data_IF_790307540876
#
_entry.id   IF_790307540876
#
_cell.length_a   1.000
_cell.length_b   1.000
_cell.length_c   1.000
_cell.angle_alpha   90.00
_cell.angle_beta   90.00
_cell.angle_gamma   90.00
#
_symmetry.space_group_name_H-M   'P 1'
#
loop_
_entity.id
_entity.type
_entity.pdbx_description
1 polymer ?
#
# COMPACT_ATOMS: atom_id res chain seq x y z
N UNK A 1 4.32 -6.66 -12.63
CA UNK A 1 3.58 -5.75 -12.35
C UNK A 1 4.33 -4.49 -11.92
N UNK A 2 4.18 -3.38 -11.97
CA UNK A 2 5.14 -2.24 -11.74
C UNK A 2 4.14 -1.39 -10.82
N UNK A 3 4.79 -1.10 -9.54
CA UNK A 3 4.09 -0.28 -8.79
C UNK A 3 5.33 0.76 -7.96
N UNK A 4 4.64 1.51 -7.55
CA UNK A 4 5.46 3.57 -7.17
C UNK A 4 5.07 3.45 -5.46
N UNK A 5 6.00 3.46 -4.99
CA UNK A 5 5.95 3.54 -3.40
C UNK A 5 6.83 5.29 -2.93
N UNK A 6 6.28 5.99 -2.07
CA UNK A 6 7.19 6.68 -1.23
C UNK A 6 7.80 6.65 0.03
N UNK A 7 8.05 5.03 0.25
CA UNK A 7 8.33 4.30 1.57
C UNK A 7 7.08 5.11 3.03
N UNK A 8 6.87 4.30 4.23
CA UNK A 8 6.80 4.04 4.96
C UNK A 8 5.91 3.37 6.01
N UNK A 9 6.91 2.50 6.39
CA UNK A 9 6.00 1.83 7.94
C UNK A 9 5.73 2.44 9.11
N UNK A 10 4.91 2.67 10.07
CA UNK A 10 5.14 3.27 10.93
C UNK A 10 5.37 2.18 12.29
N UNK A 11 6.20 2.33 12.88
CA UNK A 11 6.92 1.28 14.00
C UNK A 11 5.75 1.66 15.27
N UNK A 12 4.58 1.90 15.84
CA UNK A 12 3.68 2.34 16.70
C UNK A 12 3.28 0.92 17.62
N UNK A 13 3.92 -0.16 17.94
CA UNK A 13 3.87 -0.63 19.37
C UNK A 13 5.31 -1.19 19.85
N UNK A 14 5.12 -2.11 20.42
CA UNK A 14 6.33 -2.63 21.30
C UNK A 14 7.35 -4.00 20.37
N UNK A 15 6.18 -4.30 20.13
CA UNK A 15 6.59 -4.98 18.34
C UNK A 15 6.27 -4.81 17.54
N UNK A 16 6.54 -4.22 16.70
CA UNK A 16 6.16 -3.64 15.44
C UNK A 16 5.99 -4.99 14.36
N UNK A 17 6.43 -5.79 14.29
CA UNK A 17 6.68 -7.12 13.57
C UNK A 17 5.76 -7.75 13.69
N UNK A 18 5.58 -8.69 15.25
CA UNK A 18 4.45 -9.20 15.50
C UNK A 18 2.71 -8.25 15.11
N UNK A 19 2.92 -7.23 15.31
CA UNK A 19 1.62 -6.65 15.21
C UNK A 19 1.70 -6.51 13.71
N UNK A 20 2.39 -6.36 12.67
CA UNK A 20 2.00 -6.95 11.59
C UNK A 20 1.81 -8.08 11.26
N UNK A 21 2.50 -8.58 11.39
CA UNK A 21 1.94 -10.13 11.12
C UNK A 21 0.82 -10.98 11.16
N UNK A 22 0.10 -9.97 12.96
CA UNK A 22 -1.21 -10.75 12.94
C UNK A 22 -2.17 -9.56 12.28
N UNK A 23 -1.67 -8.67 11.62
CA UNK A 23 -2.86 -7.67 11.01
C UNK A 23 -3.00 -8.69 9.44
N UNK A 24 -1.60 -8.82 9.04
CA UNK A 24 -1.42 -9.64 7.73
C UNK A 24 -2.79 -11.00 7.83
N UNK A 25 -2.35 -11.70 8.83
CA UNK A 25 -3.23 -12.68 8.76
C UNK A 25 -4.25 -12.43 8.99
N UNK A 26 -5.42 -11.73 9.81
CA UNK A 26 -6.51 -11.50 9.96
C UNK A 26 -6.88 -11.11 8.41
N UNK A 27 -6.04 -10.07 7.50
CA UNK A 27 -6.76 -10.23 6.39
C UNK A 27 -7.04 -11.02 5.56
N UNK A 28 -5.73 -11.96 5.50
CA UNK A 28 -5.90 -13.07 4.76
C UNK A 28 -6.64 -14.77 5.38
N UNK A 29 -7.23 -14.22 6.30
CA UNK A 29 -8.40 -15.10 7.35
C UNK A 29 -10.08 -14.17 6.35
N UNK A 30 -9.86 -13.00 6.21
CA UNK A 30 -11.41 -12.19 6.09
C UNK A 30 -11.65 -12.73 5.13
N UNK A 31 -10.31 -12.20 3.56
CA UNK A 31 -10.57 -12.37 2.21
C UNK A 31 -10.68 -13.81 2.04
N UNK A 32 -10.18 -14.86 2.65
CA UNK A 32 -10.62 -16.26 2.72
C UNK A 32 -12.07 -17.08 3.07
N UNK A 33 -12.58 -16.25 4.26
CA UNK A 33 -13.95 -16.33 4.50
C UNK A 33 -15.00 -15.37 3.61
N UNK A 34 -14.61 -14.63 2.71
CA UNK A 34 -15.19 -13.28 2.02
C UNK A 34 -15.33 -14.09 0.66
N UNK A 35 -14.29 -14.47 0.10
CA UNK A 35 -14.36 -15.37 -0.89
C UNK A 35 -15.30 -16.45 -0.99
N UNK A 36 -15.45 -17.20 0.14
CA UNK A 36 -16.33 -18.14 0.38
C UNK A 36 -17.72 -17.79 0.48
N UNK A 37 -18.22 -16.40 0.24
CA UNK A 37 -19.95 -15.89 0.61
C UNK A 37 -19.70 -15.18 1.82
N UNK A 38 -19.26 -15.36 3.23
CA UNK A 38 -19.81 -15.33 4.58
C UNK A 38 -19.99 -13.58 4.14
N UNK A 39 -20.78 -13.32 4.69
CA UNK A 39 -21.20 -11.32 4.68
C UNK A 39 -20.42 -10.98 5.95
N UNK A 40 -20.48 -11.78 7.17
CA UNK A 40 -19.95 -11.24 8.51
C UNK A 40 -18.37 -10.64 8.32
N UNK A 41 -17.62 -11.86 7.60
CA UNK A 41 -16.45 -11.29 7.56
C UNK A 41 -16.39 -10.53 5.96
N UNK A 42 -17.09 -10.43 5.18
CA UNK A 42 -17.69 -9.44 4.37
C UNK A 42 -17.23 -7.88 4.85
N UNK A 43 -18.40 -7.59 5.88
CA UNK A 43 -18.51 -6.41 6.60
C UNK A 43 -17.31 -6.53 7.35
N UNK A 44 -16.43 -7.16 8.23
CA UNK A 44 -15.63 -6.94 9.12
C UNK A 44 -13.87 -6.30 8.02
N UNK A 45 -13.91 -7.01 6.80
CA UNK A 45 -13.18 -6.77 5.41
C UNK A 45 -13.32 -5.31 5.52
N UNK A 46 -14.29 -4.89 4.80
CA UNK A 46 -14.61 -3.37 4.72
C UNK A 46 -14.59 -2.22 5.68
N UNK A 47 -14.66 -2.92 6.75
CA UNK A 47 -14.17 -1.70 8.14
C UNK A 47 -12.31 -1.57 7.95
N UNK A 48 -11.91 -2.74 7.92
CA UNK A 48 -10.66 -2.86 7.79
C UNK A 48 -9.72 -2.16 6.62
N UNK A 49 -10.52 -2.69 5.72
CA UNK A 49 -9.71 -1.39 4.53
C UNK A 49 -10.21 -0.28 4.67
N UNK A 50 -11.13 0.36 5.15
CA UNK A 50 -11.47 1.34 5.89
C UNK A 50 -10.25 2.28 6.47
N UNK A 51 -9.76 1.30 7.60
CA UNK A 51 -9.08 1.62 9.18
C UNK A 51 -7.97 2.01 8.45
N UNK A 52 -6.90 0.73 7.63
CA UNK A 52 -6.14 0.99 7.38
C UNK A 52 -5.46 2.28 5.70
N UNK A 53 -6.70 2.82 5.23
CA UNK A 53 -6.60 3.90 3.89
C UNK A 53 -6.67 5.39 5.32
N UNK A 54 -7.71 5.17 5.86
CA UNK A 54 -7.18 6.58 6.97
C UNK A 54 -7.18 6.55 7.93
N UNK A 55 -6.20 5.45 8.54
CA UNK A 55 -4.98 5.80 9.37
C UNK A 55 -4.07 4.69 9.03
N UNK A 56 -2.93 5.95 8.30
CA UNK A 56 -1.68 5.69 7.79
C UNK A 56 -0.72 4.56 8.67
N UNK A 57 -0.83 4.53 9.95
CA UNK A 57 0.07 3.94 11.31
C UNK A 57 -0.84 2.69 11.20
N UNK A 58 -2.07 2.86 11.32
CA UNK A 58 -2.57 1.50 10.69
C UNK A 58 -2.27 0.38 10.03
N UNK A 59 -1.77 0.96 8.98
CA UNK A 59 -1.52 0.23 7.57
C UNK A 59 -0.33 -0.77 7.68
N UNK A 60 -0.95 -2.13 7.78
CA UNK A 60 0.25 -3.27 8.07
C UNK A 60 0.85 -3.94 6.43
N UNK A 61 0.71 -3.23 5.52
CA UNK A 61 1.43 -2.98 4.38
C UNK A 61 2.64 -2.21 4.31
N UNK A 62 3.62 -2.37 3.25
CA UNK A 62 3.90 -1.07 2.70
C UNK A 62 3.70 -0.36 1.58
N UNK A 63 2.55 0.55 1.99
CA UNK A 63 2.02 1.26 0.70
C UNK A 63 2.70 1.86 -0.51
N UNK A 64 2.10 1.58 -1.62
CA UNK A 64 2.39 1.49 -2.66
C UNK A 64 1.51 2.09 -3.49
N UNK A 65 1.41 2.53 -4.80
CA UNK A 65 0.22 3.19 -5.82
C UNK A 65 0.75 2.30 -7.37
N UNK A 66 0.00 2.29 -8.46
CA UNK A 66 -0.04 1.68 -9.47
C UNK A 66 0.44 2.95 -10.04
N UNK A 67 -0.09 4.28 -9.37
CA UNK A 67 0.33 5.70 -10.51
C UNK A 67 0.93 6.41 -9.68
N UNK A 68 2.26 6.91 -10.60
CA UNK A 68 3.25 7.56 -10.19
C UNK A 68 2.89 9.16 -10.01
N UNK A 69 1.73 9.74 -9.44
CA UNK A 69 1.24 11.01 -9.58
C UNK A 69 0.85 10.99 -8.06
N UNK A 70 0.72 9.87 -7.79
CA UNK A 70 -0.09 9.43 -6.31
C UNK A 70 1.67 9.53 -5.34
N UNK A 71 2.24 8.44 -5.62
CA UNK A 71 3.73 8.22 -4.84
C UNK A 71 3.93 9.62 -4.96
N UNK A 72 4.54 10.16 -5.91
CA UNK A 72 5.06 12.08 -5.99
C UNK A 72 4.41 12.38 -5.15
N UNK A 73 3.20 12.53 -4.91
CA UNK A 73 2.53 13.52 -3.85
C UNK A 73 2.59 13.63 -2.52
N UNK A 74 2.80 12.14 -2.05
CA UNK A 74 3.51 11.21 -0.56
C UNK A 74 4.94 12.00 -0.60
N UNK A 75 5.87 11.63 -1.90
CA UNK A 75 7.05 11.65 -1.44
C UNK A 75 7.41 13.25 -1.09
N UNK A 76 6.58 14.29 -2.33
CA UNK A 76 6.71 16.03 -2.38
C UNK A 76 6.17 16.46 -0.63
N UNK A 77 5.47 15.26 0.33
CA UNK A 77 4.32 15.92 0.99
C UNK A 77 5.05 16.83 1.93
N UNK A 78 4.40 18.13 2.81
CA UNK A 78 5.09 19.25 2.89
C UNK A 78 6.34 20.21 2.41
N UNK A 79 6.33 19.84 0.91
CA UNK A 79 7.24 20.52 -0.34
C UNK A 79 8.93 20.07 0.49
N UNK A 80 9.18 18.87 0.79
CA UNK A 80 9.88 18.19 1.47
C UNK A 80 10.68 17.45 -0.20
N UNK A 81 11.79 17.60 -0.84
CA UNK A 81 12.73 16.90 -1.44
C UNK A 81 12.87 15.09 -0.72
N UNK A 82 12.53 14.43 -1.74
CA UNK A 82 11.43 12.41 -1.18
C UNK A 82 12.38 11.79 -2.40
N UNK A 83 12.16 10.98 -2.14
CA UNK A 83 12.28 9.47 -3.44
C UNK A 83 10.87 8.92 -3.47
N UNK A 84 10.83 8.35 -4.85
CA UNK A 84 9.56 7.81 -5.55
C UNK A 84 10.58 6.57 -6.02
N UNK A 85 10.14 5.26 -5.62
CA UNK A 85 10.83 4.13 -5.90
C UNK A 85 9.37 3.02 -6.89
N UNK A 86 9.83 3.09 -8.64
CA UNK A 86 9.61 2.30 -9.10
C UNK A 86 10.03 0.24 -8.64
N UNK A 87 8.86 -0.34 -8.37
CA UNK A 87 8.94 -1.58 -7.90
C UNK A 87 8.04 -2.46 -8.93
N UNK A 88 8.86 -3.76 -8.95
CA UNK A 88 8.31 -4.59 -10.34
C UNK A 88 8.36 -5.62 -9.53
N UNK A 89 7.35 -6.02 -9.55
CA UNK A 89 6.97 -7.75 -8.56
C UNK A 89 6.14 -8.39 -9.00
N UNK A 90 6.09 -10.24 -8.72
CA UNK A 90 5.09 -11.00 -9.25
C UNK A 90 4.54 -11.88 -8.34
N UNK A 91 4.83 -11.42 -7.16
CA UNK A 91 4.27 -11.88 -5.85
C UNK A 91 3.00 -11.59 -5.80
N UNK A 92 2.50 -12.52 -4.07
CA UNK A 92 1.12 -11.83 -4.29
C UNK A 92 1.10 -10.68 -3.02
N UNK A 93 0.95 -9.80 -3.56
CA UNK A 93 0.49 -8.06 -2.92
C UNK A 93 -1.26 -7.94 -2.63
N UNK A 94 -1.18 -7.12 -2.32
CA UNK A 94 -2.94 -6.75 -1.71
C UNK A 94 -3.26 -5.55 -2.60
N UNK A 95 -3.68 -5.59 -3.87
CA UNK A 95 -4.09 -4.65 -4.54
C UNK A 95 -5.70 -4.43 -3.70
N UNK A 96 -6.05 -3.19 -3.26
CA UNK A 96 -7.14 -2.86 -2.48
C UNK A 96 -8.24 -2.54 -3.03
N UNK A 97 -8.25 -1.75 -4.72
CA UNK A 97 -9.15 -1.62 -5.48
C UNK A 97 -9.49 -2.92 -6.05
N UNK A 98 -8.53 -3.74 -6.31
CA UNK A 98 -9.35 -5.42 -6.81
C UNK A 98 -9.95 -6.02 -5.47
N UNK A 99 -9.71 -5.80 -4.77
CA UNK A 99 -10.44 -6.67 -3.57
C UNK A 99 -12.10 -5.88 -3.19
N UNK A 100 -11.54 -5.12 -3.35
CA UNK A 100 -13.29 -3.89 -2.98
C UNK A 100 -13.89 -4.04 -4.44
N UNK A 101 -13.71 -3.95 -5.22
CA UNK A 101 -14.62 -4.64 -6.77
C UNK A 101 -15.37 -6.21 -6.75
N UNK A 102 -14.19 -6.97 -6.44
CA UNK A 102 -14.64 -8.41 -5.99
C UNK A 102 -15.90 -8.63 -5.46
N UNK A 103 -15.79 -7.51 -4.07
CA UNK A 103 -16.36 -8.59 -3.13
C UNK A 103 -17.75 -6.87 -2.91
N UNK A 104 -18.05 -6.77 -4.02
CA UNK A 104 -18.84 -5.17 -4.06
C UNK A 104 -18.49 -4.27 -2.81
N UNK A 105 -17.50 -3.65 -2.33
CA UNK A 105 -17.37 -2.91 -1.29
C UNK A 105 -17.19 -1.45 -2.14
N UNK A 106 -18.74 -0.76 -1.77
CA UNK A 106 -18.20 0.28 -2.72
C UNK A 106 -18.85 1.80 -1.37
N UNK A 107 -17.95 2.31 -1.42
CA UNK A 107 -18.10 4.01 -0.14
C UNK A 107 -16.66 3.81 0.10
N UNK A 108 -16.14 5.45 -0.72
CA UNK A 108 -14.89 5.31 -0.43
C UNK A 108 -14.31 6.93 0.26
N UNK A 109 -13.14 7.11 0.89
CA UNK A 109 -12.63 7.66 0.85
C UNK A 109 -11.42 8.28 -0.15
N UNK A 110 -10.66 7.54 -0.23
CA UNK A 110 -9.74 7.45 -1.00
C UNK A 110 -9.03 6.34 -2.06
N UNK A 111 -10.02 5.78 -3.06
CA UNK A 111 -10.06 5.21 -3.86
C UNK A 111 -9.08 5.70 -5.44
N UNK A 112 -9.34 7.32 -4.86
CA UNK A 112 -8.51 7.57 -6.26
C UNK A 112 -6.81 7.28 -5.48
N UNK A 113 -6.37 7.04 -4.54
CA UNK A 113 -4.94 6.62 -4.30
C UNK A 113 -4.46 4.92 -5.21
N UNK A 114 -5.09 4.47 -5.84
CA UNK A 114 -5.10 3.05 -6.22
C UNK A 114 -3.87 2.53 -5.93
N UNK A 115 -4.05 2.05 -4.29
CA UNK A 115 -3.18 1.97 -3.70
C UNK A 115 -3.18 0.37 -3.63
N UNK A 116 -1.36 -0.29 -3.63
CA UNK A 116 -0.81 -1.48 -3.56
C UNK A 116 -0.51 -1.70 -2.25
N UNK A 117 -0.39 -2.69 -1.60
CA UNK A 117 0.14 -2.66 -0.35
C UNK A 117 1.03 -4.20 -0.49
N UNK A 118 2.04 -3.90 -0.20
CA UNK A 118 3.29 -5.22 -0.43
C UNK A 118 3.53 -5.78 1.41
N UNK A 119 3.11 -7.05 1.09
CA UNK A 119 3.11 -7.84 2.71
C UNK A 119 4.99 -7.51 3.11
N UNK A 120 4.75 -7.58 4.35
CA UNK A 120 6.15 -7.20 4.61
C UNK A 120 7.00 -6.21 4.34
N UNK A 121 8.32 -6.66 3.57
CA UNK A 121 9.02 -6.22 2.41
C UNK A 121 9.12 -6.75 1.19
N UNK A 122 10.07 -5.69 0.34
CA UNK A 122 9.88 -6.07 -1.04
C UNK A 122 10.41 -7.21 -1.40
N UNK A 123 11.48 -8.08 -0.22
CA UNK A 123 11.51 -9.66 -0.35
C UNK A 123 11.87 -10.09 -1.49
N UNK A 124 11.80 -11.30 -2.02
CA UNK A 124 12.58 -11.94 -3.59
C UNK A 124 11.53 -11.66 -4.24
N UNK A 125 10.03 -11.03 -4.13
CA UNK A 125 9.02 -11.06 -4.51
C UNK A 125 8.55 -9.82 -5.69
N UNK A 126 9.41 -8.62 -5.19
CA UNK A 126 9.81 -7.79 -5.45
C UNK A 126 10.68 -6.81 -5.41
N UNK A 127 11.30 -6.58 -6.52
CA UNK A 127 12.75 -5.47 -6.57
C UNK A 127 12.34 -4.51 -7.07
N UNK A 128 13.47 -3.22 -6.71
CA UNK A 128 13.66 -1.95 -6.25
C UNK A 128 13.76 -2.10 -8.36
N UNK A 129 13.46 -1.47 -9.20
CA UNK A 129 13.80 -1.23 -10.53
C UNK A 129 14.48 0.17 -10.88
N UNK A 130 13.75 1.39 -9.84
CA UNK A 130 14.52 2.41 -10.23
C UNK A 130 14.20 3.08 -9.29
N UNK A 131 14.65 4.04 -8.64
CA UNK A 131 14.29 5.30 -7.77
C UNK A 131 14.63 6.13 -8.75
N UNK A 132 13.94 7.27 -8.51
CA UNK A 132 13.95 8.81 -8.48
C UNK A 132 14.09 9.57 -7.07
N UNK A 133 14.99 10.51 -7.01
CA UNK A 133 14.89 11.81 -6.38
C UNK A 133 14.05 12.33 -6.41
N UNK A 134 13.48 13.64 -6.37
CA UNK A 134 12.18 14.12 -6.63
C UNK A 134 11.92 15.03 -5.26
N UNK A 135 12.24 17.00 -6.11
CA UNK A 135 12.21 17.77 -5.36
C UNK A 135 11.47 18.78 -5.62
N UNK A 136 10.90 19.49 -4.55
CA UNK A 136 9.46 21.00 -4.47
C UNK A 136 9.63 21.70 -5.97
N UNK A 137 8.80 21.94 -6.28
CA UNK A 137 9.35 23.78 -7.40
C UNK A 137 9.15 23.87 -8.62
N UNK A 138 9.18 22.14 -9.27
CA UNK A 138 9.23 22.27 -10.75
C UNK A 138 10.73 22.24 -11.00
N UNK A 139 11.80 21.73 -9.92
CA UNK A 139 12.92 21.24 -10.41
C UNK A 139 12.67 19.70 -11.30
N UNK A 140 13.79 19.06 -11.99
CA UNK A 140 13.68 17.91 -12.59
C UNK A 140 13.80 16.97 -11.80
N UNK A 141 13.12 15.91 -11.85
CA UNK A 141 13.55 14.63 -11.41
C UNK A 141 14.40 13.81 -11.90
N UNK A 142 15.19 13.24 -10.72
CA UNK A 142 16.79 12.81 -11.10
C UNK A 142 16.58 10.99 -11.19
N UNK A 143 17.48 10.48 -11.86
CA UNK A 143 17.05 9.00 -11.33
C UNK A 143 18.44 8.28 -10.87
N UNK A 144 18.73 8.14 -9.98
CA UNK A 144 19.33 7.98 -8.59
C UNK A 144 20.07 6.71 -8.30
N UNK A 145 19.17 5.75 -9.21
CA UNK A 145 19.16 3.91 -9.07
C UNK A 145 18.33 3.77 -10.46
N UNK A 146 18.96 2.92 -11.27
CA UNK A 146 18.69 2.29 -12.69
C UNK A 146 18.00 1.02 -12.98
#
# INVERSE_FOLDING_TARGET
MQITAPSLRSGYFDDPTAWTEMQIDLFTRLLRASDRGDKKAQGHLEDQLLHIQSAKHANPFVSCSHRWSIALSFALFNDTPGYVLTIVGRGPGFDIAAVRERHGLFGDAVDHLVEFGVPRALGDDFTVEQVHYVQPFGRATEVVFP
#
